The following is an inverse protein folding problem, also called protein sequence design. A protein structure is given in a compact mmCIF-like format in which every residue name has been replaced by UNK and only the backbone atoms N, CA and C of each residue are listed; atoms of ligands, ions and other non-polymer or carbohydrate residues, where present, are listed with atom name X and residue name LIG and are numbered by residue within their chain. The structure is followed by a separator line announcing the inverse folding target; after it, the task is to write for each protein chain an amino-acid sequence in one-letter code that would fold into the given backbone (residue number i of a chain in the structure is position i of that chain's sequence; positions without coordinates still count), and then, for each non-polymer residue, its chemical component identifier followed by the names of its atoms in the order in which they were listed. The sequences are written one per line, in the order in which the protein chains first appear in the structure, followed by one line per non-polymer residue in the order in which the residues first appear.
data_IF_708228848508
#
_entry.id   IF_708228848508
#
_cell.length_a   1.000
_cell.length_b   1.000
_cell.length_c   1.000
_cell.angle_alpha   90.00
_cell.angle_beta   90.00
_cell.angle_gamma   90.00
#
_symmetry.space_group_name_H-M   'P 1'
#
loop_
_entity.id
_entity.type
_entity.pdbx_description
1 polymer ?
#
# COMPACT_ATOMS: atom_id res chain seq x y z
N UNK A 1 -5.10 8.13 3.40
CA UNK A 1 -3.53 7.84 3.34
C UNK A 1 -3.55 9.47 2.77
N UNK A 2 -2.67 9.69 2.07
CA UNK A 2 -2.18 11.19 1.59
C UNK A 2 -1.53 11.01 0.70
N UNK A 3 -1.63 11.99 -0.53
CA UNK A 3 -0.94 12.41 -1.60
C UNK A 3 -0.38 13.71 -1.63
N UNK A 4 1.42 13.39 -1.60
CA UNK A 4 1.92 14.57 -1.32
C UNK A 4 2.56 14.76 -2.69
N UNK A 5 2.90 13.81 -3.71
CA UNK A 5 2.74 14.03 -5.08
C UNK A 5 2.33 13.56 -6.17
N UNK A 6 1.97 13.88 -7.48
CA UNK A 6 1.55 13.46 -8.48
C UNK A 6 1.59 11.91 -8.83
N UNK A 7 0.16 11.40 -9.14
CA UNK A 7 0.52 9.98 -9.15
C UNK A 7 0.19 9.63 -10.69
N UNK A 8 -0.04 10.91 -11.28
CA UNK A 8 -0.87 9.97 -12.62
C UNK A 8 -0.36 9.42 -13.51
N UNK A 9 0.85 9.26 -13.55
CA UNK A 9 1.71 8.10 -13.84
C UNK A 9 0.72 6.52 -13.70
N UNK A 10 0.32 6.68 -12.91
CA UNK A 10 -0.54 5.20 -12.93
C UNK A 10 -2.06 5.35 -13.93
N UNK A 11 -2.15 5.78 -13.95
CA UNK A 11 -3.57 5.95 -15.51
C UNK A 11 -2.71 5.24 -16.76
N UNK A 12 -1.40 5.88 -16.97
CA UNK A 12 -0.56 5.02 -18.24
C UNK A 12 0.13 3.52 -18.21
N UNK A 13 0.10 3.24 -17.03
CA UNK A 13 0.63 2.07 -16.51
C UNK A 13 0.11 1.16 -17.41
N UNK A 14 0.72 0.18 -17.90
CA UNK A 14 0.63 -0.86 -19.04
C UNK A 14 0.26 -2.29 -18.12
N UNK A 15 -1.54 -2.40 -18.14
CA UNK A 15 -1.89 -3.81 -17.72
C UNK A 15 -2.49 -4.49 -18.47
N UNK A 16 -2.60 -5.53 -18.26
CA UNK A 16 -3.78 -6.35 -19.38
C UNK A 16 -4.93 -6.15 -19.66
N UNK A 17 -5.15 -5.90 -20.67
CA UNK A 17 -6.75 -4.96 -21.41
C UNK A 17 -7.65 -6.58 -20.97
N UNK A 18 -9.04 -5.74 -20.56
CA UNK A 18 -10.06 -6.70 -20.24
C UNK A 18 -10.65 -7.46 -21.26
N UNK A 19 -10.02 -7.80 -22.08
CA UNK A 19 -10.28 -9.11 -23.69
C UNK A 19 -9.54 -10.38 -23.12
N UNK A 20 -8.68 -9.94 -22.07
CA UNK A 20 -7.49 -11.57 -21.41
C UNK A 20 -8.27 -11.71 -20.35
N UNK A 21 -9.62 -11.39 -19.85
CA UNK A 21 -10.39 -12.10 -18.62
C UNK A 21 -9.75 -12.15 -17.62
N UNK A 22 -8.54 -11.70 -16.97
CA UNK A 22 -8.02 -11.91 -16.42
C UNK A 22 -7.14 -13.32 -15.69
N UNK A 23 -6.81 -13.24 -16.96
CA UNK A 23 -5.86 -14.96 -16.99
C UNK A 23 -4.54 -14.36 -17.49
N UNK A 24 -4.03 -13.54 -17.95
CA UNK A 24 -3.04 -12.61 -17.97
C UNK A 24 -2.03 -12.47 -16.67
N UNK A 25 -1.11 -11.89 -17.00
CA UNK A 25 0.07 -11.86 -15.39
C UNK A 25 0.16 -10.60 -15.56
N UNK A 26 -0.42 -9.25 -15.88
CA UNK A 26 -0.28 -7.89 -15.36
C UNK A 26 -1.83 -7.41 -15.05
N UNK A 27 -2.39 -8.61 -14.45
CA UNK A 27 -3.97 -8.39 -13.85
C UNK A 27 -4.45 -7.18 -13.46
N UNK A 28 -3.80 -6.49 -12.29
CA UNK A 28 -3.72 -5.49 -11.61
C UNK A 28 -2.20 -4.64 -11.11
N UNK A 29 -2.26 -3.97 -10.28
CA UNK A 29 -1.12 -3.20 -10.30
C UNK A 29 -1.01 -2.93 -8.60
N UNK A 30 -0.36 -2.89 -7.76
CA UNK A 30 0.19 -2.70 -6.04
C UNK A 30 1.37 -2.56 -6.20
N UNK A 31 1.32 -2.15 -4.74
CA UNK A 31 2.58 -2.21 -3.79
C UNK A 31 2.66 -3.56 -3.24
N UNK A 32 3.78 -4.33 -2.46
CA UNK A 32 3.44 -5.66 -1.54
C UNK A 32 3.28 -5.08 -0.31
N UNK A 33 2.78 -6.04 0.47
CA UNK A 33 2.64 -5.72 1.90
C UNK A 33 3.35 -5.57 2.40
N UNK A 34 3.70 -4.97 3.62
CA UNK A 34 4.74 -5.25 4.59
C UNK A 34 4.62 -6.44 5.21
N UNK A 35 5.38 -7.16 5.39
CA UNK A 35 5.21 -8.62 6.23
C UNK A 35 5.89 -8.31 7.22
N UNK A 36 6.38 -7.24 7.69
CA UNK A 36 7.36 -7.24 9.16
C UNK A 36 7.22 -7.55 10.18
N UNK A 37 5.46 -7.29 10.34
CA UNK A 37 4.87 -7.07 11.84
C UNK A 37 5.75 -6.22 13.02
N UNK A 38 5.96 -4.65 12.45
CA UNK A 38 6.79 -4.11 13.94
C UNK A 38 6.74 -4.18 14.84
N UNK A 39 4.53 -4.22 15.17
CA UNK A 39 4.49 -4.49 16.75
C UNK A 39 4.28 -5.65 17.18
N UNK A 40 4.49 -6.31 16.83
CA UNK A 40 4.75 -7.75 16.98
C UNK A 40 3.36 -8.24 17.07
N UNK A 41 2.58 -8.00 16.31
CA UNK A 41 0.84 -8.36 16.77
C UNK A 41 0.57 -9.55 17.18
N UNK A 42 0.21 -10.23 17.80
CA UNK A 42 0.36 -11.96 18.51
C UNK A 42 -0.83 -12.79 17.22
N UNK A 43 -1.48 -11.88 16.97
CA UNK A 43 -2.74 -12.76 15.44
C UNK A 43 -2.19 -12.33 14.46
N UNK A 44 -1.04 -11.78 14.26
CA UNK A 44 -0.51 -11.66 12.85
C UNK A 44 0.55 -13.15 12.33
N UNK A 45 0.53 -13.35 10.66
CA UNK A 45 0.90 -14.75 10.56
C UNK A 45 2.41 -14.97 10.88
N UNK A 46 3.03 -16.04 11.71
CA UNK A 46 4.02 -16.77 12.05
C UNK A 46 5.08 -16.23 11.25
N UNK A 47 4.73 -16.26 9.56
CA UNK A 47 6.33 -16.24 9.03
C UNK A 47 6.28 -14.81 8.56
N UNK A 48 4.98 -13.87 9.10
CA UNK A 48 5.26 -12.09 9.10
C UNK A 48 6.56 -11.75 9.86
N UNK A 49 7.60 -11.85 9.13
CA UNK A 49 9.14 -11.42 9.46
C UNK A 49 9.75 -10.83 8.38
N UNK A 50 10.69 -9.57 8.72
CA UNK A 50 11.61 -8.71 7.66
C UNK A 50 12.15 -9.87 6.53
N UNK A 51 12.78 -11.16 7.17
CA UNK A 51 13.45 -11.85 6.02
C UNK A 51 12.66 -12.18 4.69
N UNK A 52 11.31 -12.51 5.43
CA UNK A 52 10.23 -12.55 4.54
C UNK A 52 9.74 -11.36 3.51
N UNK A 53 9.88 -10.13 3.62
CA UNK A 53 9.42 -9.17 3.37
C UNK A 53 10.05 -8.77 2.01
N UNK A 54 9.46 -8.56 1.04
CA UNK A 54 9.45 -7.97 -0.79
C UNK A 54 10.31 -7.08 -0.78
N UNK A 55 9.92 -6.04 0.41
CA UNK A 55 11.03 -4.80 0.00
C UNK A 55 12.24 -5.02 0.66
N UNK A 56 12.50 -6.36 1.66
CA UNK A 56 13.58 -6.70 2.28
C UNK A 56 14.59 -6.99 1.17
N UNK A 57 13.90 -7.09 -0.20
CA UNK A 57 15.31 -7.78 -1.55
C UNK A 57 15.44 -6.58 -2.08
N UNK A 58 15.37 -5.34 -2.13
CA UNK A 58 15.44 -4.29 -2.27
C UNK A 58 16.47 -3.37 -1.27
N UNK A 59 16.89 -3.73 -0.53
CA UNK A 59 17.62 -2.94 0.16
C UNK A 59 19.03 -2.72 -0.06
N UNK A 60 19.78 -3.39 -0.97
CA UNK A 60 20.86 -3.11 -1.59
C UNK A 60 20.68 -2.69 -2.70
N UNK A 61 19.32 -2.01 -2.83
CA UNK A 61 19.25 -1.39 -4.15
C UNK A 61 18.49 -0.03 -4.38
N UNK A 62 18.42 0.91 -3.01
CA UNK A 62 17.75 1.64 -2.41
C UNK A 62 17.19 2.89 -3.98
N UNK A 63 18.50 3.08 -4.64
CA UNK A 63 17.94 4.25 -5.56
C UNK A 63 16.59 3.37 -6.93
N UNK A 64 17.39 2.29 -6.96
CA UNK A 64 16.08 1.40 -7.80
C UNK A 64 15.03 1.02 -6.98
N UNK A 65 14.69 1.23 -5.97
CA UNK A 65 13.27 0.66 -4.92
C UNK A 65 12.92 2.00 -5.22
N UNK A 66 13.08 2.94 -5.76
CA UNK A 66 12.22 4.32 -5.56
C UNK A 66 11.31 4.36 -6.75
N UNK A 67 12.19 3.71 -8.17
CA UNK A 67 11.35 3.51 -8.89
C UNK A 67 10.71 1.98 -9.34
N UNK A 68 11.46 1.13 -9.38
CA UNK A 68 10.99 -0.10 -9.25
C UNK A 68 10.39 -1.27 -8.11
N UNK A 69 9.02 -1.81 -8.22
CA UNK A 69 9.07 -2.74 -7.15
C UNK A 69 9.77 -4.06 -7.21
N UNK A 70 9.79 -4.57 -6.39
CA UNK A 70 10.56 -6.41 -6.01
C UNK A 70 8.71 -6.72 -7.01
N UNK A 71 10.09 -7.34 -7.38
CA UNK A 71 8.59 -8.67 -8.36
C UNK A 71 7.86 -9.51 -7.73
N UNK A 72 6.30 -9.57 -7.97
CA UNK A 72 5.68 -10.02 -7.80
C UNK A 72 5.36 -11.38 -6.73
N UNK A 73 6.40 -11.96 -7.04
CA UNK A 73 7.04 -13.41 -6.62
C UNK A 73 7.97 -13.12 -5.52
N UNK A 74 8.41 -11.88 -4.91
CA UNK A 74 9.40 -11.26 -3.87
C UNK A 74 8.65 -11.69 -2.69
N UNK A 75 9.92 -12.31 -1.48
CA UNK A 75 9.16 -12.57 0.13
C UNK A 75 7.87 -13.54 -0.10
N UNK A 76 6.80 -13.19 0.19
CA UNK A 76 5.59 -13.69 0.97
C UNK A 76 4.60 -13.51 -0.80
N UNK A 77 4.68 -12.51 -1.59
CA UNK A 77 4.57 -12.51 -2.78
C UNK A 77 3.31 -11.88 -2.87
N UNK A 78 2.71 -10.72 -1.69
CA UNK A 78 1.48 -10.21 -1.25
C UNK A 78 1.27 -8.79 -1.54
N UNK A 79 0.17 -8.33 -2.47
CA UNK A 79 -0.10 -7.06 -2.94
C UNK A 79 -0.85 -6.70 -1.44
N UNK A 80 -0.57 -5.02 -1.80
CA UNK A 80 -1.17 -4.61 -0.20
C UNK A 80 -2.40 -3.90 -1.25
N UNK A 81 -3.62 -4.26 -0.28
CA UNK A 81 -4.90 -3.53 -0.09
C UNK A 81 -5.18 -1.92 -0.31
N UNK A 82 -4.03 -1.38 -0.02
CA UNK A 82 -4.55 0.29 0.27
C UNK A 82 -4.39 1.37 -1.41
N UNK A 83 -3.46 0.96 -1.93
CA UNK A 83 -4.26 0.91 -3.43
C UNK A 83 -3.61 0.11 -4.67
N UNK A 84 -4.30 0.08 -5.43
CA UNK A 84 -4.63 -0.66 -6.45
C UNK A 84 -4.77 0.09 -7.95
N UNK A 85 -4.02 -0.13 -9.11
CA UNK A 85 -4.17 0.08 -10.44
C UNK A 85 -4.72 -1.18 -11.00
N UNK A 86 -6.49 -0.81 -12.04
CA UNK A 86 -6.88 -2.15 -12.19
C UNK A 86 -7.68 -1.20 -13.88
N UNK A 87 -7.74 -2.44 -14.37
CA UNK A 87 -8.61 -1.97 -15.79
C UNK A 87 -9.97 -2.81 -15.44
N UNK A 88 -10.88 -1.92 -15.18
CA UNK A 88 -12.37 -2.92 -14.99
C UNK A 88 -12.77 -3.56 -15.74
N UNK A 89 -13.03 -4.24 -15.37
CA UNK A 89 -13.20 -5.90 -16.31
C UNK A 89 -14.50 -6.70 -15.45
N UNK A 90 -15.34 -7.05 -16.00
CA UNK A 90 -16.30 -7.98 -15.40
C UNK A 90 -16.09 -9.42 -15.45
N UNK A 91 -15.13 -10.09 -16.08
CA UNK A 91 -14.76 -11.40 -15.86
C UNK A 91 -13.48 -11.06 -14.41
N UNK A 92 -12.67 -10.26 -14.40
CA UNK A 92 -11.96 -10.22 -13.12
C UNK A 92 -12.90 -9.91 -12.05
N UNK A 93 -14.05 -9.51 -12.20
CA UNK A 93 -14.98 -9.29 -10.95
C UNK A 93 -15.85 -10.48 -10.87
N UNK A 94 -16.09 -11.17 -11.54
CA UNK A 94 -17.14 -12.39 -11.61
C UNK A 94 -15.85 -13.88 -10.69
N UNK A 95 -14.94 -13.82 -11.17
CA UNK A 95 -13.47 -14.52 -10.86
C UNK A 95 -13.01 -14.16 -9.51
N UNK A 96 -13.00 -12.44 -9.06
CA UNK A 96 -13.21 -12.12 -7.66
C UNK A 96 -14.19 -12.82 -6.17
N UNK A 97 -15.54 -12.55 -7.09
CA UNK A 97 -16.99 -12.99 -6.77
C UNK A 97 -17.24 -15.07 -6.14
N UNK A 98 -16.75 -15.47 -7.59
CA UNK A 98 -15.98 -16.77 -7.38
C UNK A 98 -15.19 -17.69 -6.69
N UNK A 99 -14.26 -17.08 -6.05
CA UNK A 99 -13.09 -17.45 -5.03
C UNK A 99 -13.95 -16.49 -3.68
N UNK A 100 -15.01 -15.83 -3.21
CA UNK A 100 -15.57 -15.41 -1.98
C UNK A 100 -16.45 -16.40 -2.00
N UNK A 101 -17.25 -16.72 -3.12
CA UNK A 101 -18.21 -17.77 -2.71
C UNK A 101 -17.42 -19.30 -1.90
N UNK A 102 -16.61 -19.41 -2.40
CA UNK A 102 -15.89 -20.66 -1.83
C UNK A 102 -15.48 -20.51 -0.45
N UNK A 103 -15.97 -20.57 0.07
CA UNK A 103 -15.93 -20.98 1.88
C UNK A 103 -14.80 -21.57 2.29
N UNK A 104 -14.11 -22.30 2.11
CA UNK A 104 -12.88 -23.08 2.26
C UNK A 104 -11.43 -22.66 1.57
N UNK A 105 -11.83 -21.47 0.66
CA UNK A 105 -10.72 -20.68 0.35
C UNK A 105 -10.30 -19.52 1.28
N UNK A 106 -11.87 -19.24 1.55
CA UNK A 106 -11.77 -18.08 2.51
C UNK A 106 -11.32 -17.80 3.86
N UNK A 107 -11.63 -18.64 4.37
CA UNK A 107 -11.53 -19.32 6.00
C UNK A 107 -10.80 -18.98 6.51
N UNK A 108 -9.51 -19.16 5.73
CA UNK A 108 -7.93 -18.96 6.22
C UNK A 108 -7.41 -17.48 5.72
N UNK A 109 -7.81 -16.63 5.30
CA UNK A 109 -7.39 -14.74 5.19
C UNK A 109 -7.63 -14.78 6.09
N UNK A 110 -6.47 -14.00 7.15
CA UNK A 110 -6.19 -13.05 7.89
C UNK A 110 -6.53 -12.07 7.54
N UNK A 111 -6.25 -11.63 6.17
CA UNK A 111 -6.24 -10.57 5.49
C UNK A 111 -6.93 -10.44 4.12
N UNK A 112 -9.00 -10.01 4.37
CA UNK A 112 -9.68 -9.99 3.51
C UNK A 112 -9.28 -10.26 2.24
N UNK A 113 -9.03 -8.56 1.76
CA UNK A 113 -8.89 -8.07 0.59
C UNK A 113 -7.64 -8.73 0.10
N UNK A 114 -6.31 -8.51 0.87
CA UNK A 114 -4.93 -8.82 0.04
C UNK A 114 -4.60 -10.42 -0.30
N UNK A 115 -5.30 -11.10 1.10
CA UNK A 115 -4.76 -12.80 1.20
C UNK A 115 -5.53 -12.95 -0.32
N UNK A 116 -7.09 -12.40 -0.83
CA UNK A 116 -8.29 -12.95 -1.72
C UNK A 116 -6.87 -12.66 -2.90
N UNK A 117 -6.48 -11.54 -3.34
CA UNK A 117 -5.99 -10.77 -4.57
C UNK A 117 -4.75 -11.75 -4.81
N UNK A 118 -3.67 -11.82 -3.79
CA UNK A 118 -3.04 -12.64 -3.56
C UNK A 118 -2.62 -14.09 -4.00
N UNK A 119 -4.07 -14.64 -3.53
CA UNK A 119 -4.15 -15.98 -3.92
C UNK A 119 -4.58 -16.35 -5.28
N UNK A 120 -5.80 -15.36 -5.40
CA UNK A 120 -6.17 -15.39 -6.87
C UNK A 120 -5.80 -15.05 -8.06
N UNK A 121 -4.35 -14.37 -7.84
CA UNK A 121 -3.41 -13.80 -8.80
C UNK A 121 -2.26 -14.06 -8.40
N UNK A 122 -1.90 -15.07 -7.92
CA UNK A 122 -0.43 -15.11 -7.57
C UNK A 122 0.49 -14.92 -8.30
N UNK A 123 1.66 -14.05 -8.18
CA UNK A 123 2.45 -13.57 -9.31
C UNK A 123 1.78 -13.14 -10.54
N UNK A 124 0.62 -12.38 -10.72
CA UNK A 124 0.17 -12.42 -11.82
C UNK A 124 -0.73 -10.69 -11.91
N UNK A 125 0.48 -9.79 -11.35
CA UNK A 125 0.43 -8.96 -10.94
C UNK A 125 1.56 -7.50 -10.93
N UNK A 126 1.22 -6.25 -11.13
CA UNK A 126 2.49 -5.82 -11.60
C UNK A 126 2.51 -4.82 -10.16
N UNK A 127 4.21 -5.24 -9.61
CA UNK A 127 4.95 -4.58 -8.24
C UNK A 127 5.21 -3.27 -8.33
N UNK A 128 4.60 -2.34 -8.19
CA UNK A 128 4.66 -0.95 -7.54
C UNK A 128 5.35 -0.31 -6.50
N UNK A 129 6.75 0.29 -7.12
CA UNK A 129 7.37 0.90 -6.12
C UNK A 129 7.16 1.69 -4.77
N UNK A 130 7.63 1.26 -3.75
CA UNK A 130 6.47 1.89 -2.16
C UNK A 130 6.35 3.02 -2.21
N UNK A 131 7.07 4.01 -2.78
CA UNK A 131 6.37 5.20 -3.40
C UNK A 131 4.90 5.91 -3.78
N UNK A 132 4.66 5.00 -4.26
CA UNK A 132 3.27 4.94 -4.67
C UNK A 132 1.91 4.27 -3.33
N UNK A 133 2.70 3.58 -2.34
CA UNK A 133 1.75 3.33 -1.69
C UNK A 133 2.75 3.18 -0.08
N UNK A 134 3.49 3.98 0.15
CA UNK A 134 4.27 4.25 1.63
C UNK A 134 3.79 3.85 2.68
N UNK A 135 3.97 2.63 3.09
CA UNK A 135 3.37 2.36 4.30
C UNK A 135 4.37 3.32 5.94
N UNK A 136 3.57 4.22 7.05
CA UNK A 136 4.12 4.90 7.41
C UNK A 136 5.10 4.37 8.21
N UNK A 137 5.20 3.01 8.68
CA UNK A 137 6.20 1.74 9.50
C UNK A 137 7.25 1.79 9.04
N UNK A 138 7.22 1.49 7.01
CA UNK A 138 8.50 1.63 6.38
C UNK A 138 9.52 2.71 6.95
N UNK A 139 9.77 4.01 7.21
CA UNK A 139 10.72 4.85 7.46
C UNK A 139 11.01 4.20 8.86
N UNK A 140 10.57 3.26 9.69
CA UNK A 140 11.03 3.24 10.78
C UNK A 140 12.35 2.38 10.90
N UNK A 141 13.15 2.96 11.70
CA UNK A 141 14.50 2.38 12.17
C UNK A 141 14.44 0.66 12.31
N UNK A 142 14.84 -0.15 11.37
CA UNK A 142 14.50 -1.75 11.64
C UNK A 142 13.57 -2.33 10.91
N UNK A 143 12.96 -1.50 10.45
CA UNK A 143 11.62 -1.84 9.12
C UNK A 143 12.24 -1.78 7.82
N UNK A 144 12.14 -0.43 6.98
CA UNK A 144 12.35 0.09 5.13
C UNK A 144 13.12 0.63 5.48
N UNK A 145 14.12 1.11 6.67
CA UNK A 145 14.36 2.64 6.11
C UNK A 145 15.70 2.29 5.55
N UNK A 146 16.37 1.32 4.88
CA UNK A 146 17.17 1.58 4.28
C UNK A 146 17.17 1.88 2.45
N UNK A 147 15.54 1.87 2.49
CA UNK A 147 14.87 2.29 1.12
C UNK A 147 13.97 3.13 0.93
N UNK A 148 13.50 3.77 2.13
CA UNK A 148 12.97 4.85 2.54
C UNK A 148 13.30 6.45 2.18
N UNK A 149 13.10 6.96 1.29
CA UNK A 149 13.43 8.69 1.06
C UNK A 149 12.04 9.24 0.86
N UNK A 150 12.02 10.35 2.34
CA UNK A 150 10.87 10.94 2.44
C UNK A 150 10.25 11.93 1.05
N UNK A 151 11.62 12.73 0.26
CA UNK A 151 11.44 13.31 -0.83
C UNK A 151 11.10 12.22 -2.27
N UNK A 152 10.91 11.10 -2.12
CA UNK A 152 10.40 9.98 -3.44
C UNK A 152 9.21 9.66 -3.32
N UNK A 153 8.59 9.83 -1.45
CA UNK A 153 7.30 9.44 -1.08
C UNK A 153 5.81 10.04 -2.33
N UNK A 154 5.01 9.12 -3.05
CA UNK A 154 3.92 10.01 -3.78
C UNK A 154 2.98 9.98 -2.88
N UNK A 155 2.39 8.91 -2.40
CA UNK A 155 1.56 8.36 -0.90
C UNK A 155 1.68 7.95 0.13
N UNK A 156 1.22 8.27 1.28
CA UNK A 156 1.48 7.59 2.39
C UNK A 156 0.68 7.04 2.81
N UNK A 157 0.54 5.77 3.24
CA UNK A 157 -0.76 5.33 3.69
C UNK A 157 -0.43 5.07 5.34
N UNK A 158 -1.09 5.75 6.03
CA UNK A 158 -1.11 5.53 7.80
C UNK A 158 -1.82 4.38 7.76
N UNK A 159 -1.04 3.21 7.64
CA UNK A 159 -1.60 2.07 8.39
C UNK A 159 -1.05 1.77 9.80
N UNK A 160 -1.78 0.91 10.38
CA UNK A 160 -1.88 0.65 12.15
C UNK A 160 -2.34 2.63 12.79
N UNK A 161 -2.45 2.38 14.22
CA UNK A 161 -2.74 2.89 14.84
C UNK A 161 -1.04 3.44 15.92
N UNK A 162 -0.82 4.71 16.11
CA UNK A 162 -2.38 5.82 15.95
C UNK A 162 -1.98 6.01 14.73
N UNK A 163 -3.49 6.97 14.30
CA UNK A 163 -3.29 7.75 13.31
C UNK A 163 -2.79 9.61 13.54
N UNK A 164 -2.39 9.81 12.51
CA UNK A 164 -2.23 11.53 12.60
C UNK A 164 -3.36 12.19 13.21
N UNK A 165 -4.72 11.93 13.00
CA UNK A 165 -6.24 12.64 13.36
C UNK A 165 -6.14 12.61 14.75
N UNK A 166 -5.82 11.32 15.06
CA UNK A 166 -5.96 10.76 16.65
C UNK A 166 -5.06 11.54 17.89
N UNK A 167 -3.96 12.21 16.83
CA UNK A 167 -3.11 12.83 18.23
C UNK A 167 -3.54 14.40 18.17
N UNK A 168 -3.08 15.30 18.85
CA UNK A 168 -3.21 16.67 19.40
C UNK A 168 -2.37 17.56 17.84
N UNK A 169 -3.04 18.61 17.42
CA UNK A 169 -2.31 19.11 16.53
C UNK A 169 -0.69 19.88 16.87
N UNK A 170 0.14 18.92 16.26
CA UNK A 170 1.80 19.40 16.59
C UNK A 170 1.77 18.75 17.83
N UNK A 171 1.34 17.56 18.04
CA UNK A 171 1.31 16.81 19.08
C UNK A 171 3.00 16.14 19.23
N UNK A 172 3.48 16.16 20.56
CA UNK A 172 5.08 16.23 20.40
C UNK A 172 4.83 13.87 20.69
N UNK A 173 5.50 13.53 19.11
CA UNK A 173 5.82 12.49 19.12
C UNK A 173 5.95 11.97 18.12
N UNK A 174 7.49 11.42 17.37
CA UNK A 174 8.41 10.70 16.81
C UNK A 174 8.01 10.55 15.47
N UNK A 175 6.72 10.59 14.73
CA UNK A 175 6.65 10.13 13.13
C UNK A 175 6.38 11.55 12.58
N UNK A 176 7.28 11.49 11.81
CA UNK A 176 7.49 12.64 10.38
C UNK A 176 6.41 12.39 9.61
N UNK A 177 5.69 11.72 9.46
CA UNK A 177 4.44 10.97 8.48
C UNK A 177 3.20 11.64 9.05
N UNK A 178 3.28 11.83 10.38
CA UNK A 178 1.99 12.50 10.82
C UNK A 178 2.11 14.31 10.70
N UNK A 179 3.12 14.69 10.53
CA UNK A 179 3.52 16.15 10.83
C UNK A 179 3.28 16.45 9.28
N UNK A 180 3.13 15.45 8.24
CA UNK A 180 3.25 15.56 7.06
C UNK A 180 1.66 15.80 6.19
N UNK A 181 0.78 14.95 7.58
CA UNK A 181 -0.85 14.80 7.53
C UNK A 181 -1.42 16.21 7.89
N UNK A 182 -0.72 16.73 9.16
CA UNK A 182 -0.52 17.83 10.12
C UNK A 182 -0.72 19.26 9.01
N UNK A 183 0.55 19.34 8.36
CA UNK A 183 1.03 20.76 7.32
C UNK A 183 -0.18 20.29 6.13
N UNK A 184 -0.39 19.60 5.77
CA UNK A 184 -1.56 19.32 4.70
C UNK A 184 -2.74 19.78 5.21
N UNK A 185 -3.28 19.14 6.45
CA UNK A 185 -4.51 19.72 6.70
C UNK A 185 -5.18 21.09 7.09
N UNK A 186 -3.71 21.65 7.78
CA UNK A 186 -3.83 23.41 8.13
C UNK A 186 -3.75 23.91 7.47
N UNK A 187 -3.32 22.99 5.89
CA UNK A 187 -3.45 23.79 4.14
C UNK A 187 -4.99 24.06 4.17
N UNK A 188 -5.37 22.79 4.09
CA UNK A 188 -7.46 22.51 3.91
C UNK A 188 -7.92 23.63 5.05
N UNK A 189 -7.63 23.71 5.68
CA UNK A 189 -8.60 24.18 6.60
C UNK A 189 -8.53 25.82 6.45
N UNK A 190 -7.06 26.26 6.37
CA UNK A 190 -7.21 27.62 5.41
C UNK A 190 -7.57 27.89 4.30
N UNK A 191 -7.79 27.16 3.03
CA UNK A 191 -8.08 27.26 2.01
C UNK A 191 -9.49 27.15 2.23
N UNK A 192 -10.08 26.50 2.95
CA UNK A 192 -11.49 26.02 3.15
C UNK A 192 -12.11 27.45 4.06
N UNK A 193 -11.32 28.16 5.08
CA UNK A 193 -11.90 29.41 5.91
C UNK A 193 -11.83 30.48 4.79
N UNK A 194 -10.98 30.76 3.88
CA UNK A 194 -10.98 31.74 2.52
C UNK A 194 -12.16 32.02 1.90
N UNK A 195 -12.72 30.12 1.49
CA UNK A 195 -14.12 30.66 0.32
C UNK A 195 -14.99 30.51 1.28
N UNK A 196 -14.98 30.53 3.05
CA UNK A 196 -16.24 30.67 3.65
C UNK A 196 -16.63 29.26 3.77
N UNK A 197 -16.35 28.08 3.57
CA UNK A 197 -16.93 26.79 3.77
C UNK A 197 -16.26 26.49 5.63
N UNK A 198 -17.18 26.29 6.33
CA UNK A 198 -17.77 25.81 7.68
C UNK A 198 -18.49 24.57 7.54
N UNK A 199 -16.79 23.08 7.78
CA UNK A 199 -16.88 21.59 7.59
C UNK A 199 -17.10 20.80 9.16
N UNK A 200 -16.88 21.75 10.40
CA UNK A 200 -17.31 21.73 11.16
C UNK A 200 -16.06 20.87 12.03
N UNK A 201 -14.87 20.83 11.40
CA UNK A 201 -13.70 20.01 11.69
C UNK A 201 -12.73 21.22 11.76
#
# INVERSE_FOLDING_TARGET
MLILRNIDALMDLPLDPPSLLGTGARVFAATHACVCNPLRKPHYPRDWVRANCAYTTQHGAAAAAQVQGAPATAGLGMPNGGLQVVNPSAAVYERIVGRLAEAAATEGYEFADQSLLGDLFAGRWVALPYVYNGLKTMRWAGVHAEIWRDEEVRNVHFILSPKPWEEEEGGEGADETHKWWWRCDAERRRGERERGLVDGF
#
